data_IF_107138621844
#
_entry.id   IF_107138621844
#
_cell.length_a   1.000
_cell.length_b   1.000
_cell.length_c   1.000
_cell.angle_alpha   90.00
_cell.angle_beta   90.00
_cell.angle_gamma   90.00
#
_symmetry.space_group_name_H-M   'P 1'
#
loop_
_entity.id
_entity.type
_entity.pdbx_description
1 polymer ?
#
# COMPACT_ATOMS: atom_id res chain seq x y z
N UNK A 1 -10.61 8.34 20.98
CA UNK A 1 -9.60 7.57 19.99
C UNK A 1 -8.99 6.16 19.87
N UNK A 2 -8.61 6.13 21.44
CA UNK A 2 -7.89 4.67 21.77
C UNK A 2 -8.84 3.87 22.72
N UNK A 3 -9.88 4.15 22.72
CA UNK A 3 -11.12 3.71 23.59
C UNK A 3 -11.76 2.33 23.68
N UNK A 4 -11.23 1.64 24.56
CA UNK A 4 -12.07 -0.17 24.09
C UNK A 4 -13.61 -0.35 24.36
N UNK A 5 -14.37 0.89 24.46
CA UNK A 5 -15.80 0.75 23.59
C UNK A 5 -15.85 0.02 22.78
N UNK A 6 -15.70 0.09 21.58
CA UNK A 6 -15.66 -0.71 20.35
C UNK A 6 -14.51 -1.82 19.80
N UNK A 7 -14.66 -3.13 19.44
CA UNK A 7 -13.92 -4.58 19.32
C UNK A 7 -13.17 -3.85 17.87
N UNK A 8 -11.75 -4.33 18.61
CA UNK A 8 -10.94 -4.34 17.59
C UNK A 8 -10.82 -2.56 17.22
N UNK A 9 -11.07 -1.91 17.81
CA UNK A 9 -10.70 -0.29 17.11
C UNK A 9 -9.56 -0.07 16.78
N UNK A 10 -8.64 -0.35 18.11
CA UNK A 10 -7.36 0.50 18.21
C UNK A 10 -6.21 -0.79 16.99
N UNK A 11 -6.60 -1.85 16.90
CA UNK A 11 -6.14 -2.36 16.24
C UNK A 11 -6.46 -2.55 14.87
N UNK A 12 -7.12 -2.12 14.34
CA UNK A 12 -7.78 -1.46 13.12
C UNK A 12 -7.20 -0.33 12.67
N UNK A 13 -7.30 0.17 13.67
CA UNK A 13 -6.48 2.06 13.17
C UNK A 13 -4.66 1.64 12.88
N UNK A 14 -4.20 0.67 14.17
CA UNK A 14 -3.21 1.09 13.73
C UNK A 14 -2.50 0.02 12.37
N UNK A 15 -3.11 -1.38 11.88
CA UNK A 15 -2.83 -1.86 10.92
C UNK A 15 -3.17 -1.57 9.93
N UNK A 16 -4.49 -0.82 9.36
CA UNK A 16 -4.67 0.00 8.56
C UNK A 16 -3.82 1.28 7.82
N UNK A 17 -2.87 2.03 9.33
CA UNK A 17 -2.44 2.96 8.87
C UNK A 17 -0.98 2.53 8.50
N UNK A 18 -0.51 1.44 8.92
CA UNK A 18 0.62 0.59 8.82
C UNK A 18 0.98 0.55 7.34
N UNK A 19 -0.30 -0.32 6.88
CA UNK A 19 -0.57 -0.69 5.32
C UNK A 19 0.05 0.59 4.73
N UNK A 20 -0.99 1.46 4.75
CA UNK A 20 -1.12 2.64 4.05
C UNK A 20 0.06 3.49 4.29
N UNK A 21 0.62 3.05 4.85
CA UNK A 21 2.36 4.25 4.98
C UNK A 21 3.52 3.27 4.37
N UNK A 22 3.45 1.94 4.64
CA UNK A 22 4.49 1.17 3.77
C UNK A 22 4.08 1.26 2.41
N UNK A 23 2.65 0.93 1.97
CA UNK A 23 2.19 1.23 0.74
C UNK A 23 3.35 2.29 -0.13
N UNK A 24 2.31 4.13 0.57
CA UNK A 24 2.91 4.63 0.09
C UNK A 24 4.36 5.52 -0.19
N UNK A 25 4.77 4.89 0.99
CA UNK A 25 6.63 5.29 0.98
C UNK A 25 7.39 3.82 -0.24
N UNK A 26 6.43 2.63 -0.17
CA UNK A 26 6.76 1.88 -1.21
C UNK A 26 6.82 2.44 -2.52
N UNK A 27 5.70 3.07 -3.13
CA UNK A 27 5.48 3.75 -4.05
C UNK A 27 5.73 5.27 -4.14
N UNK A 28 6.38 6.04 -3.43
CA UNK A 28 6.89 7.51 -3.49
C UNK A 28 8.89 6.92 -3.86
N UNK A 29 9.19 6.20 -3.16
CA UNK A 29 10.78 5.99 -3.62
C UNK A 29 10.52 5.00 -4.98
N UNK A 30 9.73 4.58 -5.30
CA UNK A 30 9.43 3.39 -6.64
C UNK A 30 9.82 4.73 -7.94
N UNK A 31 8.74 5.65 -7.68
CA UNK A 31 8.67 6.80 -8.49
C UNK A 31 9.66 7.80 -8.33
N UNK A 32 10.45 7.89 -7.38
CA UNK A 32 11.75 8.42 -7.08
C UNK A 32 12.75 7.90 -8.46
N UNK A 33 12.78 6.55 -7.84
CA UNK A 33 13.92 5.24 -8.99
C UNK A 33 13.04 5.67 -10.21
N UNK A 34 11.76 5.47 -10.89
CA UNK A 34 11.43 6.00 -12.01
C UNK A 34 12.27 7.15 -12.70
N UNK A 35 11.56 8.20 -11.76
CA UNK A 35 12.12 9.65 -12.18
C UNK A 35 13.97 9.87 -12.47
N UNK A 36 14.42 8.93 -12.19
CA UNK A 36 15.74 8.88 -12.10
C UNK A 36 15.94 8.31 -13.70
N UNK A 37 15.30 7.17 -13.69
CA UNK A 37 15.45 6.28 -15.17
C UNK A 37 14.97 6.83 -16.25
N UNK A 38 13.95 8.12 -16.31
CA UNK A 38 13.14 9.07 -17.26
C UNK A 38 14.47 9.89 -17.59
N UNK A 39 14.74 10.60 -16.45
CA UNK A 39 15.97 11.44 -16.80
C UNK A 39 16.96 11.24 -17.85
N UNK A 40 17.39 10.01 -17.12
CA UNK A 40 18.63 9.42 -18.05
C UNK A 40 18.21 8.98 -19.33
N UNK A 41 16.84 8.55 -18.90
CA UNK A 41 17.12 8.42 -21.20
C UNK A 41 16.94 9.46 -21.89
N UNK A 42 16.22 10.58 -20.99
CA UNK A 42 16.04 12.09 -21.61
C UNK A 42 17.45 12.51 -22.06
N UNK A 43 18.17 12.11 -21.03
CA UNK A 43 19.73 12.88 -21.12
C UNK A 43 20.21 12.73 -22.39
N UNK A 44 20.71 11.05 -22.77
CA UNK A 44 21.32 9.90 -23.15
C UNK A 44 20.90 10.18 -24.87
N UNK A 45 18.88 10.20 -24.76
CA UNK A 45 18.52 10.22 -26.14
C UNK A 45 19.16 11.70 -26.91
N UNK A 46 18.95 12.50 -26.04
CA UNK A 46 19.06 13.89 -26.35
C UNK A 46 20.17 14.42 -26.69
N UNK A 47 21.60 13.98 -26.02
CA UNK A 47 22.48 14.02 -26.41
C UNK A 47 23.06 13.36 -27.64
N UNK A 48 22.54 12.29 -27.82
CA UNK A 48 23.37 11.24 -28.76
C UNK A 48 22.19 10.82 -29.62
N UNK A 49 21.65 11.54 -30.99
CA UNK A 49 20.88 11.26 -31.76
C UNK A 49 21.13 9.92 -32.71
N UNK A 50 20.13 8.57 -32.88
CA UNK A 50 20.11 7.34 -33.17
C UNK A 50 20.34 6.02 -31.51
N UNK A 51 20.76 6.83 -30.23
CA UNK A 51 20.67 5.58 -29.07
C UNK A 51 19.60 5.71 -28.85
N UNK A 52 18.71 4.49 -28.40
CA UNK A 52 17.94 4.35 -27.60
C UNK A 52 18.27 3.45 -26.06
N UNK A 53 17.59 3.71 -24.50
CA UNK A 53 17.70 3.33 -23.76
C UNK A 53 16.68 2.94 -23.66
N UNK A 54 16.24 1.15 -23.16
CA UNK A 54 15.13 0.84 -22.99
C UNK A 54 14.83 0.56 -21.45
N UNK A 55 13.93 1.17 -20.48
CA UNK A 55 13.50 0.87 -19.40
C UNK A 55 12.46 0.43 -18.86
N UNK A 56 11.67 -0.14 -20.07
CA UNK A 56 10.05 -0.47 -20.10
C UNK A 56 9.45 -1.36 -18.88
N UNK A 57 10.86 -2.64 -18.55
CA UNK A 57 10.71 -3.00 -17.80
C UNK A 57 10.15 -2.67 -15.95
N UNK A 58 11.28 -2.09 -16.07
CA UNK A 58 11.24 -1.12 -14.70
C UNK A 58 10.19 -0.08 -14.46
N UNK A 59 9.56 0.74 -15.89
CA UNK A 59 8.68 1.77 -15.79
C UNK A 59 7.67 1.46 -15.70
N UNK A 60 7.33 -0.26 -16.60
CA UNK A 60 6.22 -1.06 -15.76
C UNK A 60 5.59 -0.98 -14.48
N UNK A 61 6.72 -2.01 -13.99
CA UNK A 61 6.69 -2.69 -12.58
C UNK A 61 6.70 -1.43 -11.96
N UNK A 62 7.04 -0.11 -12.27
CA UNK A 62 6.97 1.05 -11.01
C UNK A 62 5.56 1.83 -11.08
N UNK A 63 5.33 2.11 -12.18
CA UNK A 63 3.84 2.21 -12.50
C UNK A 63 2.81 1.27 -11.92
N UNK A 64 3.11 0.24 -11.86
CA UNK A 64 1.83 -0.94 -11.76
C UNK A 64 1.78 -0.74 -9.87
N UNK A 65 3.03 -0.55 -9.26
CA UNK A 65 3.36 -0.41 -7.80
C UNK A 65 2.84 1.07 -7.28
N UNK A 66 2.79 1.96 -8.54
CA UNK A 66 1.92 3.17 -8.07
C UNK A 66 0.95 2.81 -8.25
N UNK A 67 0.18 2.23 -9.24
CA UNK A 67 -1.88 1.98 -8.99
C UNK A 67 -2.12 1.24 -7.85
N UNK A 68 -1.35 0.26 -7.80
CA UNK A 68 -1.69 -0.45 -6.31
C UNK A 68 -1.76 0.16 -5.33
N UNK A 69 -0.59 1.15 -5.15
CA UNK A 69 -0.40 1.93 -3.73
C UNK A 69 -1.51 2.72 -3.47
N UNK A 70 -1.80 3.16 -4.89
CA UNK A 70 -3.17 4.00 -4.85
C UNK A 70 -4.58 3.37 -4.31
N UNK A 71 -4.30 2.28 -4.98
CA UNK A 71 -5.90 1.45 -4.63
C UNK A 71 -6.11 0.45 -2.78
N UNK A 72 -5.03 0.43 -2.43
CA UNK A 72 -4.68 0.27 -1.36
C UNK A 72 -5.14 1.45 -0.46
N UNK A 73 -4.41 2.59 -0.44
CA UNK A 73 -4.89 3.59 -0.17
C UNK A 73 -6.29 3.98 0.14
N UNK A 74 -6.70 3.75 -1.09
CA UNK A 74 -8.28 4.05 -1.25
C UNK A 74 -9.37 3.36 -0.19
N UNK A 75 -8.88 1.76 -0.46
CA UNK A 75 -10.20 0.65 0.42
C UNK A 75 -9.66 0.71 1.65
N UNK A 76 -8.62 1.16 2.51
CA UNK A 76 -8.22 0.92 3.88
C UNK A 76 -7.89 2.02 4.19
N UNK A 77 -7.79 3.20 3.61
CA UNK A 77 -7.80 5.11 3.70
C UNK A 77 -9.50 5.11 4.06
N UNK A 78 -10.00 4.38 2.88
CA UNK A 78 -12.05 4.49 2.78
C UNK A 78 -12.24 4.43 4.26
N UNK A 79 -11.93 2.62 4.58
CA UNK A 79 -12.28 2.35 5.86
C UNK A 79 -11.58 2.71 7.08
N UNK A 80 -10.57 2.80 6.99
CA UNK A 80 -10.53 3.58 8.30
C UNK A 80 -11.07 5.09 8.76
N UNK A 81 -11.63 5.96 7.60
CA UNK A 81 -12.04 7.21 7.65
C UNK A 81 -13.71 6.49 8.01
N UNK A 82 -14.42 6.06 7.52
CA UNK A 82 -15.27 5.41 8.09
C UNK A 82 -15.75 4.92 8.90
N UNK A 83 -14.60 4.06 9.89
CA UNK A 83 -14.62 3.38 10.98
C UNK A 83 -14.16 5.03 12.11
N UNK A 84 -13.60 5.71 11.47
CA UNK A 84 -13.16 6.94 12.61
C UNK A 84 -14.07 7.76 12.71
N UNK A 85 -15.18 8.34 11.50
CA UNK A 85 -16.37 9.02 11.97
C UNK A 85 -17.77 8.74 12.24
N UNK A 86 -17.84 7.18 11.47
CA UNK A 86 -18.98 6.71 11.37
C UNK A 86 -19.36 5.69 12.45
N UNK A 87 -18.41 5.44 13.74
CA UNK A 87 -18.21 4.14 14.14
C UNK A 87 -19.53 2.77 14.06
N UNK A 88 -21.16 3.78 14.55
CA UNK A 88 -22.06 3.31 14.53
C UNK A 88 -23.26 3.04 13.09
N UNK A 89 -21.91 3.08 11.94
CA UNK A 89 -22.77 3.03 10.76
C UNK A 89 -23.20 1.37 10.71
N UNK A 90 -24.47 1.38 10.42
CA UNK A 90 -25.00 0.28 10.08
C UNK A 90 -25.29 -0.22 8.52
N UNK A 91 -24.12 -0.48 8.00
CA UNK A 91 -24.18 -1.11 6.69
C UNK A 91 -24.57 -2.75 6.13
N UNK A 92 -25.71 -2.27 5.13
CA UNK A 92 -26.31 -3.62 4.73
C UNK A 92 -25.13 -4.33 4.49
N UNK A 93 -25.67 -5.52 4.40
CA UNK A 93 -24.54 -6.88 3.85
C UNK A 93 -24.17 -6.90 2.38
N UNK A 94 -24.50 -6.05 1.29
CA UNK A 94 -23.89 -6.17 0.07
C UNK A 94 -22.80 -4.90 0.26
N UNK A 95 -23.04 -3.74 1.51
CA UNK A 95 -21.94 -3.36 1.12
C UNK A 95 -20.29 -3.41 1.63
N UNK A 96 -20.90 -4.28 3.01
CA UNK A 96 -20.43 -5.11 3.80
C UNK A 96 -19.57 -6.68 2.61
N UNK A 97 -19.94 -6.73 2.30
CA UNK A 97 -19.62 -7.79 1.09
C UNK A 97 -18.59 -7.51 0.27
N UNK A 98 -19.22 -6.18 -0.64
CA UNK A 98 -18.15 -5.22 -1.19
C UNK A 98 -17.18 -4.70 -0.54
N UNK A 99 -16.73 -4.14 0.60
CA UNK A 99 -15.48 -4.27 1.52
C UNK A 99 -14.63 -5.69 1.50
N UNK A 100 -15.38 -6.97 1.98
CA UNK A 100 -14.24 -7.51 1.68
C UNK A 100 -13.90 -8.59 0.40
N UNK A 101 -14.57 -7.99 -1.06
CA UNK A 101 -14.04 -8.04 -1.66
C UNK A 101 -13.31 -7.74 -2.79
N UNK A 102 -13.23 -6.24 -1.80
CA UNK A 102 -12.38 -5.55 -2.14
C UNK A 102 -11.10 -5.27 -1.73
N UNK A 103 -11.10 -6.00 -0.31
CA UNK A 103 -10.12 -6.22 0.19
C UNK A 103 -8.86 -7.49 0.00
N UNK A 104 -9.80 -8.07 -0.35
CA UNK A 104 -9.04 -9.85 -1.35
C UNK A 104 -8.67 -8.88 -2.23
N UNK A 105 -9.34 -8.19 -3.45
CA UNK A 105 -8.58 -7.99 -4.72
C UNK A 105 -6.97 -6.93 -4.75
N UNK A 106 -7.29 -5.74 -3.48
CA UNK A 106 -5.84 -5.40 -3.50
C UNK A 106 -5.00 -6.11 -2.87
N UNK A 107 -5.30 -6.71 -1.79
CA UNK A 107 -4.28 -7.91 -1.34
C UNK A 107 -3.40 -8.45 -2.54
N UNK A 108 -4.15 -9.45 -3.21
CA UNK A 108 -3.77 -10.13 -4.05
C UNK A 108 -3.37 -9.10 -5.24
N UNK A 109 -3.59 -7.78 -5.53
CA UNK A 109 -3.07 -7.06 -6.38
C UNK A 109 -1.40 -6.34 -5.71
N UNK A 110 -0.96 -6.06 -4.83
CA UNK A 110 -0.23 -5.67 -3.72
C UNK A 110 0.75 -6.97 -3.75
N UNK A 111 0.14 -8.24 -3.58
CA UNK A 111 0.94 -9.32 -3.76
C UNK A 111 1.91 -8.97 -5.13
N UNK A 112 1.02 -9.08 -6.93
CA UNK A 112 1.12 -9.08 -7.85
C UNK A 112 2.22 -8.23 -7.74
N UNK A 113 2.27 -6.86 -7.19
CA UNK A 113 2.82 -6.00 -6.92
C UNK A 113 4.19 -5.95 -6.82
N UNK A 114 4.13 -6.31 -5.47
CA UNK A 114 6.04 -7.13 -4.64
C UNK A 114 6.39 -7.71 -5.54
N UNK A 115 5.77 -8.80 -5.82
CA UNK A 115 6.44 -9.89 -7.01
C UNK A 115 6.66 -9.35 -7.80
N UNK A 116 6.35 -8.15 -8.85
CA UNK A 116 7.13 -8.10 -9.91
C UNK A 116 8.00 -6.83 -9.86
N UNK A 117 7.31 -6.00 -8.76
CA UNK A 117 9.13 -5.21 -8.36
C UNK A 117 10.38 -5.85 -8.25
N UNK A 118 10.12 -7.24 -7.22
CA UNK A 118 11.18 -8.16 -7.17
C UNK A 118 11.62 -8.91 -8.19
N UNK A 119 10.98 -9.06 -9.16
CA UNK A 119 11.57 -10.06 -9.85
C UNK A 119 12.38 -8.89 -11.18
N UNK A 120 11.54 -7.77 -11.67
CA UNK A 120 12.27 -7.20 -12.46
C UNK A 120 13.19 -5.97 -11.37
N UNK A 121 13.36 -5.80 -10.55
CA UNK A 121 14.33 -5.10 -9.77
C UNK A 121 15.57 -6.36 -9.54
N UNK A 122 15.35 -7.61 -9.18
CA UNK A 122 16.65 -8.69 -9.29
C UNK A 122 16.92 -8.65 -10.65
N UNK A 123 16.20 -9.17 -11.15
CA UNK A 123 16.53 -9.67 -12.83
C UNK A 123 16.92 -8.86 -13.53
N UNK A 124 16.13 -7.50 -13.72
CA UNK A 124 16.24 -6.55 -15.20
C UNK A 124 17.36 -5.38 -15.20
N UNK A 125 17.74 -5.40 -16.10
CA UNK A 125 18.80 -4.05 -16.48
C UNK A 125 18.15 -3.37 -17.38
N UNK A 126 18.90 -1.97 -17.56
CA UNK A 126 18.68 -0.57 -18.61
C UNK A 126 19.43 -1.63 -20.15
N UNK A 127 18.92 -1.50 -21.22
CA UNK A 127 19.70 -1.72 -22.32
C UNK A 127 19.45 -0.40 -23.31
N UNK A 128 20.77 -0.54 -23.50
CA UNK A 128 21.25 0.74 -24.52
C UNK A 128 21.10 -0.09 -25.95
N UNK A 129 20.11 -0.01 -27.39
CA UNK A 129 20.39 -0.26 -28.55
C UNK A 129 20.77 0.98 -29.43
N UNK A 130 22.04 0.50 -30.25
CA UNK A 130 22.12 1.69 -31.27
C UNK A 130 23.83 1.74 -31.11
N UNK A 131 24.24 1.19 -30.51
CA UNK A 131 25.89 1.18 -30.47
C UNK A 131 26.56 0.19 -29.58
N UNK A 132 27.53 0.17 -30.51
CA UNK A 132 28.58 -1.24 -29.39
C UNK A 132 28.85 -0.69 -27.89
N UNK A 133 28.69 -2.26 -26.97
CA UNK A 133 28.93 -2.28 -25.59
C UNK A 133 29.85 -1.58 -24.65
N UNK A 134 31.13 -1.22 -25.34
CA UNK A 134 32.10 -0.23 -25.20
C UNK A 134 31.32 1.42 -25.23
N UNK A 135 31.10 1.90 -26.48
CA UNK A 135 30.35 2.72 -26.35
C UNK A 135 29.12 3.17 -25.12
N UNK A 136 28.56 2.24 -25.59
CA UNK A 136 27.55 2.64 -24.47
C UNK A 136 27.61 2.57 -22.82
N UNK A 137 29.23 2.55 -22.64
CA UNK A 137 29.59 2.03 -20.91
C UNK A 137 30.43 3.58 -21.02
N UNK A 138 30.63 3.75 -22.14
CA UNK A 138 31.35 5.85 -22.08
C UNK A 138 30.19 6.50 -21.66
N UNK A 139 29.28 6.19 -22.64
CA UNK A 139 27.99 7.58 -22.38
C UNK A 139 27.09 7.69 -20.80
N UNK A 140 27.34 5.97 -20.36
CA UNK A 140 27.17 5.93 -18.63
C UNK A 140 27.97 6.40 -17.84
N UNK A 141 29.09 6.63 -18.32
CA UNK A 141 30.03 7.65 -17.37
C UNK A 141 29.82 8.71 -17.22
N UNK A 142 29.11 9.49 -18.61
CA UNK A 142 29.12 11.20 -18.89
C UNK A 142 28.04 11.00 -18.29
N UNK A 143 26.86 10.11 -18.18
CA UNK A 143 25.26 10.95 -17.78
C UNK A 143 25.74 11.84 -16.43
N UNK A 144 24.69 12.77 -16.21
CA UNK A 144 25.00 13.79 -14.57
C UNK A 144 24.34 12.56 -13.45
N UNK A 145 23.33 12.28 -14.33
CA UNK A 145 22.75 11.04 -13.88
C UNK A 145 22.89 9.77 -13.44
N UNK A 146 23.09 9.07 -12.39
CA UNK A 146 24.20 7.73 -12.51
C UNK A 146 23.39 6.38 -11.56
N UNK A 147 21.63 6.36 -12.23
CA UNK A 147 21.43 5.12 -11.58
C UNK A 147 22.09 3.91 -12.06
N UNK A 148 21.80 2.84 -11.79
CA UNK A 148 23.01 1.61 -11.85
C UNK A 148 22.12 0.98 -13.36
N UNK A 149 23.32 0.48 -14.24
CA UNK A 149 22.27 -0.26 -15.12
C UNK A 149 21.69 -1.11 -15.11
N UNK A 150 21.97 -1.92 -13.42
CA UNK A 150 21.18 -3.58 -12.95
C UNK A 150 20.24 -2.29 -11.93
N UNK A 151 19.11 -2.95 -12.37
CA UNK A 151 18.03 -2.04 -11.32
C UNK A 151 18.33 -2.79 -9.77
N UNK A 152 18.73 -4.04 -9.34
CA UNK A 152 19.75 -4.29 -8.21
C UNK A 152 20.41 -3.16 -7.18
N UNK A 153 20.96 -2.63 -8.31
CA UNK A 153 22.25 -1.36 -7.75
C UNK A 153 22.00 -0.31 -7.24
N UNK A 154 20.51 -0.05 -7.66
CA UNK A 154 19.78 1.43 -7.32
C UNK A 154 19.15 1.22 -5.87
N UNK A 155 19.63 2.30 -5.27
CA UNK A 155 19.37 2.23 -3.87
C UNK A 155 17.76 2.49 -3.25
N UNK A 156 17.32 3.46 -4.84
CA UNK A 156 16.00 3.66 -4.25
C UNK A 156 14.95 2.75 -4.97
N UNK A 157 15.64 2.07 -5.71
CA UNK A 157 14.38 0.19 -6.68
C UNK A 157 15.01 -0.06 -5.22
N UNK A 158 15.34 -0.58 -4.80
CA UNK A 158 15.79 -1.83 -3.63
C UNK A 158 14.85 -1.28 -2.75
N UNK A 159 14.44 -0.29 -2.15
CA UNK A 159 14.08 0.44 -0.59
C UNK A 159 12.58 0.29 -1.30
N UNK A 160 11.63 0.50 -2.62
CA UNK A 160 11.25 0.69 -2.87
C UNK A 160 10.53 -0.52 -2.85
N UNK A 161 11.48 -1.29 -3.67
CA UNK A 161 10.71 -3.34 -3.23
C UNK A 161 11.04 -4.16 -2.07
N UNK A 162 11.54 -3.45 -1.17
CA UNK A 162 12.11 -3.96 0.35
C UNK A 162 10.72 -3.54 1.13
N UNK A 163 10.37 -1.99 0.99
CA UNK A 163 9.13 -1.73 1.97
C UNK A 163 7.95 -2.13 1.21
N UNK A 164 7.69 -2.76 -0.13
CA UNK A 164 6.08 -3.77 -0.86
C UNK A 164 5.93 -4.82 0.32
N UNK A 165 7.22 -5.34 0.79
CA UNK A 165 6.92 -6.50 1.08
C UNK A 165 6.43 -6.41 2.68
N UNK A 166 6.81 -5.28 3.70
CA UNK A 166 5.81 -5.45 4.65
C UNK A 166 4.71 -4.60 4.38
N UNK A 167 4.55 -3.73 3.35
CA UNK A 167 3.11 -3.30 2.80
C UNK A 167 2.24 -4.47 2.68
N UNK A 168 2.43 -5.40 1.83
CA UNK A 168 1.84 -6.40 1.58
C UNK A 168 1.38 -7.11 2.90
N UNK A 169 2.37 -7.46 4.00
CA UNK A 169 1.71 -8.18 4.99
C UNK A 169 1.04 -7.16 6.14
N UNK A 170 1.25 -6.23 5.78
CA UNK A 170 0.21 -5.24 6.64
C UNK A 170 -1.01 -5.13 5.93
N UNK A 171 -1.22 -5.01 4.64
CA UNK A 171 -2.64 -5.20 3.61
C UNK A 171 -3.01 -6.53 4.39
N UNK A 172 -2.68 -7.75 4.53
CA UNK A 172 -3.09 -9.03 4.05
C UNK A 172 -3.84 -9.17 5.77
N UNK A 173 -2.83 -8.71 6.36
CA UNK A 173 -3.20 -7.87 8.14
C UNK A 173 -4.62 -7.29 8.06
N UNK A 174 -4.66 -6.43 7.73
CA UNK A 174 -5.81 -5.33 7.54
C UNK A 174 -7.17 -6.25 6.73
N UNK A 175 -6.77 -6.87 5.92
CA UNK A 175 -7.84 -7.61 4.97
C UNK A 175 -8.65 -8.86 6.40
N UNK A 176 -7.52 -9.33 7.06
CA UNK A 176 -8.26 -10.34 8.13
C UNK A 176 -8.83 -9.73 9.44
N UNK A 177 -8.62 -8.55 9.56
CA UNK A 177 -9.20 -7.47 10.58
C UNK A 177 -10.61 -6.97 10.11
N UNK A 178 -10.89 -6.99 8.91
CA UNK A 178 -11.69 -6.15 8.45
C UNK A 178 -12.77 -7.63 8.25
N UNK A 179 -12.26 -9.23 8.36
CA UNK A 179 -13.18 -10.22 8.07
C UNK A 179 -13.82 -10.20 9.85
N UNK A 180 -12.61 -10.72 10.52
CA UNK A 180 -12.84 -10.83 12.15
C UNK A 180 -13.86 -9.57 13.01
N UNK A 181 -13.74 -8.10 12.26
CA UNK A 181 -14.26 -7.11 12.47
C UNK A 181 -16.27 -6.99 12.36
N UNK A 182 -16.18 -7.37 11.04
CA UNK A 182 -17.42 -7.94 10.66
C UNK A 182 -18.42 -8.85 10.83
N UNK A 183 -17.77 -10.28 11.50
CA UNK A 183 -18.06 -11.61 12.15
C UNK A 183 -18.16 -11.12 13.56
N UNK A 184 -17.42 -10.52 13.83
CA UNK A 184 -18.09 -9.49 15.67
C UNK A 184 -19.18 -9.18 14.82
N UNK A 185 -19.63 -7.78 14.66
CA UNK A 185 -20.58 -7.06 14.34
C UNK A 185 -21.58 -7.83 14.15
N UNK A 186 -21.50 -8.93 12.91
CA UNK A 186 -22.78 -10.14 12.66
C UNK A 186 -23.27 -10.62 13.73
N UNK A 187 -21.95 -11.02 15.05
CA UNK A 187 -22.69 -11.93 16.24
C UNK A 187 -23.16 -11.09 17.25
N UNK A 188 -23.16 -10.07 17.26
CA UNK A 188 -23.07 -9.32 18.97
C UNK A 188 -23.08 -7.69 18.58
N UNK A 189 -23.11 -6.85 17.11
CA UNK A 189 -23.16 -5.63 17.25
C UNK A 189 -22.08 -5.06 17.52
N UNK A 190 -21.71 -3.96 17.04
CA UNK A 190 -20.74 -2.94 16.74
C UNK A 190 -19.41 -2.54 18.24
N UNK A 191 -20.26 -2.68 19.34
CA UNK A 191 -20.15 -2.39 20.59
C UNK A 191 -19.38 -3.54 21.26
N UNK A 192 -18.15 -3.43 21.57
CA UNK A 192 -17.44 -4.50 22.30
C UNK A 192 -17.98 -4.69 23.73
N UNK A 193 -17.99 -6.16 24.19
CA UNK A 193 -18.23 -6.43 25.58
C UNK A 193 -17.78 -5.50 27.08
N UNK A 194 -17.03 -4.55 26.79
CA UNK A 194 -16.73 -3.93 27.75
C UNK A 194 -17.65 -2.40 27.39
N UNK A 195 -18.10 -2.08 25.97
CA UNK A 195 -18.94 -0.80 25.70
C UNK A 195 -20.51 -1.68 26.17
N UNK A 196 -20.67 -2.53 25.82
CA UNK A 196 -22.21 -3.35 26.64
C UNK A 196 -22.28 -3.27 27.84
N UNK A 197 -21.60 -3.42 28.70
CA UNK A 197 -21.22 -3.80 29.77
C UNK A 197 -21.46 -1.94 30.69
N UNK A 198 -21.02 -0.78 30.14
CA UNK A 198 -20.85 0.44 30.00
C UNK A 198 -22.54 0.89 30.25
N UNK A 199 -22.52 0.38 29.14
CA UNK A 199 -24.28 0.89 28.56
C UNK A 199 -25.52 0.09 29.55
N UNK A 200 -25.40 -1.37 30.21
CA UNK A 200 -25.79 -1.59 30.99
C UNK A 200 -25.63 -1.59 32.19
N UNK A 201 -24.33 -0.76 32.91
CA UNK A 201 -24.28 0.00 34.32
C UNK A 201 -24.79 1.07 34.02
N UNK A 202 -25.12 1.74 33.21
CA UNK A 202 -25.72 3.04 32.90
C UNK A 202 -27.15 3.21 33.46
N UNK A 203 -28.15 2.03 32.32
CA UNK A 203 -28.84 1.54 32.38
C UNK A 203 -29.68 0.81 34.13
N UNK A 204 -28.35 0.74 35.22
CA UNK A 204 -29.13 -0.43 35.99
C UNK A 204 -28.79 1.35 37.21
N UNK A 205 -28.15 2.15 37.03
CA UNK A 205 -28.23 3.06 37.79
C UNK A 205 -28.88 4.40 37.53
N UNK A 206 -29.36 4.43 36.07
CA UNK A 206 -30.61 5.19 35.92
C UNK A 206 -32.04 4.64 36.67
N UNK A 207 -32.24 3.54 36.65
CA UNK A 207 -33.43 3.02 37.35
C UNK A 207 -33.06 2.65 38.68
N UNK A 208 -31.96 3.14 39.28
CA UNK A 208 -31.71 3.62 40.59
C UNK A 208 -32.04 4.53 41.38
N UNK A 209 -32.22 5.88 40.64
CA UNK A 209 -32.35 7.11 40.79
C UNK A 209 -33.74 7.91 40.66
N UNK A 210 -34.64 6.76 40.65
CA UNK A 210 -36.21 7.00 40.44
C UNK A 210 -36.74 6.71 42.24
N UNK A 211 -36.51 7.44 43.07
CA UNK A 211 -37.67 7.70 44.22
C UNK A 211 -38.66 8.59 44.25
N UNK A 212 -39.79 7.61 44.48
CA UNK A 212 -41.34 7.72 44.58
C UNK A 212 -41.53 9.62 45.24
#
# INVERSE_FOLDING_TARGET
MFTRDYHLRRTKMIVYQLAMILCVCSESVGTAALSDYLDQQDEIQGSHPGIYVYNNDFIGAASYNIFVGIAVAFIFGGAFFFDLFWPERHESRSVRLAWKICAVIVSVMMLSSALTMTIVTATGSAHIHGTDPATARAFWADASKKPSLKYRTNPRALASTVLAWPGWMATVASTVILFLSQRHDDQYGPKSGYGRRLEDGAIDTEDKRVPS
#
